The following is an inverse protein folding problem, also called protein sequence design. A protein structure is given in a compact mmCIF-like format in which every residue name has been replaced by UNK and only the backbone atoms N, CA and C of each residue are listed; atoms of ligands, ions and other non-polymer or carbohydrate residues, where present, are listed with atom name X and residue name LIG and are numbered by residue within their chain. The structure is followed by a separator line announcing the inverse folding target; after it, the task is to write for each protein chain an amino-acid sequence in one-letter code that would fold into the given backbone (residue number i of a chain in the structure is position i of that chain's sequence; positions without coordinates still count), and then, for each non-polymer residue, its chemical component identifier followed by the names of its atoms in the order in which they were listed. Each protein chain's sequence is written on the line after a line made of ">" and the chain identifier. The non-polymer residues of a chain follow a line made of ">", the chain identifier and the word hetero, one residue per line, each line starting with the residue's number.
data_IF_535193878698
#
_entry.id   IF_535193878698
#
_cell.length_a   1.000
_cell.length_b   1.000
_cell.length_c   1.000
_cell.angle_alpha   90.00
_cell.angle_beta   90.00
_cell.angle_gamma   90.00
#
_symmetry.space_group_name_H-M   'P 1'
#
loop_
_entity.id
_entity.type
_entity.pdbx_description
1 polymer ?
#
# COMPACT_ATOMS: atom_id res chain seq x y z
N UNK A 1 -17.34 -7.71 15.83
CA UNK A 1 -16.89 -6.27 15.01
C UNK A 1 -15.30 -6.58 14.23
N UNK A 2 -15.77 -6.03 13.10
CA UNK A 2 -14.55 -6.03 12.59
C UNK A 2 -13.80 -5.06 12.23
N UNK A 3 -12.31 -4.87 12.46
CA UNK A 3 -11.68 -3.96 12.88
C UNK A 3 -11.17 -3.91 11.26
N UNK A 4 -10.71 -2.52 11.01
CA UNK A 4 -10.11 -2.14 9.69
C UNK A 4 -8.81 -1.04 10.19
N UNK A 5 -7.81 -1.57 9.59
CA UNK A 5 -6.05 -0.43 9.92
C UNK A 5 -6.24 0.34 8.73
N UNK A 6 -7.06 1.52 8.94
CA UNK A 6 -6.77 2.29 7.99
C UNK A 6 -5.35 3.11 7.96
N UNK A 7 -4.85 3.02 6.80
CA UNK A 7 -3.43 3.06 6.68
C UNK A 7 -2.62 2.27 7.46
N UNK A 8 -2.57 1.02 8.59
CA UNK A 8 -2.17 0.37 8.66
C UNK A 8 -2.54 0.57 10.57
N UNK A 9 -2.19 0.53 11.73
CA UNK A 9 -2.57 1.18 12.74
C UNK A 9 -1.59 2.54 12.83
N UNK A 10 -2.57 3.43 12.02
CA UNK A 10 -1.90 4.73 12.30
C UNK A 10 -2.06 5.66 13.51
N UNK A 11 -3.19 5.38 14.08
CA UNK A 11 -2.85 6.16 15.66
C UNK A 11 -2.32 5.60 16.33
N UNK A 12 -1.32 4.82 16.58
CA UNK A 12 -0.16 4.63 16.86
C UNK A 12 1.19 4.58 16.45
N UNK A 13 1.49 4.55 15.09
CA UNK A 13 2.75 4.46 14.18
C UNK A 13 3.01 5.71 13.23
N UNK A 14 1.91 6.07 13.02
CA UNK A 14 1.15 7.08 11.60
C UNK A 14 1.10 6.29 10.63
N UNK A 15 0.75 7.04 9.09
CA UNK A 15 0.10 6.78 8.60
C UNK A 15 0.75 5.37 7.26
N UNK A 16 0.43 4.92 6.84
CA UNK A 16 1.28 4.22 5.38
C UNK A 16 2.68 3.55 5.90
N UNK A 17 3.45 3.37 7.04
CA UNK A 17 4.35 2.88 7.37
C UNK A 17 4.62 1.51 7.77
N UNK A 18 5.46 1.16 7.61
CA UNK A 18 6.02 -0.55 7.93
C UNK A 18 5.47 -0.79 9.05
N UNK A 19 5.81 -0.30 10.43
CA UNK A 19 5.60 -0.27 12.04
C UNK A 19 4.16 -0.58 11.69
N UNK A 20 3.25 0.75 11.17
CA UNK A 20 2.15 0.73 11.35
C UNK A 20 0.96 -1.12 11.21
N UNK A 21 1.58 -1.30 9.65
CA UNK A 21 1.17 -2.35 8.41
C UNK A 21 1.48 -3.88 9.74
N UNK A 22 3.10 -3.79 10.85
CA UNK A 22 3.59 -4.80 11.38
C UNK A 22 2.37 -5.01 12.90
N UNK A 23 2.12 -3.73 13.06
CA UNK A 23 1.51 -3.73 14.46
C UNK A 23 -0.22 -4.32 14.09
N UNK A 24 -0.15 -3.55 12.86
CA UNK A 24 -1.82 -4.01 12.79
C UNK A 24 -2.19 -5.63 12.51
N UNK A 25 -0.90 -6.35 11.90
CA UNK A 25 -1.14 -7.72 11.09
C UNK A 25 -1.39 -8.14 12.61
N UNK A 26 -0.30 -8.25 13.54
CA UNK A 26 -0.36 -8.84 14.76
C UNK A 26 -1.29 -8.44 15.98
N UNK A 27 -1.82 -7.27 15.67
CA UNK A 27 -2.57 -6.88 17.07
C UNK A 27 -4.21 -6.90 17.13
N UNK A 28 -4.61 -8.17 16.12
CA UNK A 28 -6.28 -8.47 16.01
C UNK A 28 -7.08 -7.56 14.94
N UNK A 29 -6.41 -6.64 14.24
CA UNK A 29 -7.00 -6.17 12.84
C UNK A 29 -7.61 -7.02 11.99
N UNK A 30 -8.90 -6.70 11.81
CA UNK A 30 -9.31 -8.09 10.60
C UNK A 30 -8.78 -7.74 8.83
N UNK A 31 -8.42 -6.70 8.96
CA UNK A 31 -7.84 -5.58 7.63
C UNK A 31 -6.86 -4.64 7.73
N UNK A 32 -5.99 -4.70 6.15
CA UNK A 32 -5.71 -3.59 6.59
C UNK A 32 -5.63 -2.46 5.29
N UNK A 33 -5.92 -1.65 5.29
CA UNK A 33 -5.69 -0.79 4.37
C UNK A 33 -5.23 -0.07 3.98
N UNK A 34 -4.37 0.67 2.45
CA UNK A 34 -3.33 0.71 2.38
C UNK A 34 -3.57 2.36 1.03
N UNK A 35 -2.55 2.70 0.83
CA UNK A 35 -3.13 3.85 -0.50
C UNK A 35 -1.85 3.45 -1.30
N UNK A 36 -2.05 3.13 -2.55
CA UNK A 36 -0.77 3.00 -3.50
C UNK A 36 -0.93 3.68 -4.40
N UNK A 37 0.27 4.29 -5.18
CA UNK A 37 0.20 4.44 -6.58
C UNK A 37 2.07 4.96 -6.61
N UNK A 38 1.84 5.27 -8.25
CA UNK A 38 3.25 5.36 -8.94
C UNK A 38 4.10 6.18 -8.08
N UNK A 39 5.57 5.68 -8.42
CA UNK A 39 6.54 6.87 -8.04
C UNK A 39 7.33 7.23 -9.87
N UNK A 40 7.36 7.72 -10.15
CA UNK A 40 8.40 8.43 -10.85
C UNK A 40 8.76 7.82 -12.35
N UNK A 41 9.11 6.33 -11.59
CA UNK A 41 10.24 4.99 -12.20
C UNK A 41 9.33 4.15 -12.60
N UNK A 42 7.84 4.46 -11.88
CA UNK A 42 6.89 3.12 -12.24
C UNK A 42 6.98 2.66 -11.17
N UNK A 43 7.37 2.41 -9.75
CA UNK A 43 7.61 1.91 -8.75
C UNK A 43 5.66 2.01 -7.71
N UNK A 44 5.36 0.38 -7.55
CA UNK A 44 4.47 1.12 -6.38
C UNK A 44 4.70 1.41 -5.05
N UNK A 45 4.02 2.49 -4.63
CA UNK A 45 4.73 3.18 -3.29
C UNK A 45 3.19 3.55 -2.60
N UNK A 46 3.75 3.43 -1.12
CA UNK A 46 2.24 2.96 -0.27
C UNK A 46 2.10 4.75 0.38
N UNK A 47 1.58 5.39 -0.16
CA UNK A 47 1.44 7.06 0.15
C UNK A 47 0.11 7.48 -0.31
N UNK A 48 -0.60 8.19 0.56
CA UNK A 48 -1.85 8.38 0.48
C UNK A 48 -2.22 9.76 -0.57
N UNK A 49 -0.78 10.87 0.09
CA UNK A 49 -1.07 12.39 -0.64
C UNK A 49 -0.80 12.04 -2.25
N UNK A 50 -1.67 12.57 -3.16
CA UNK A 50 -0.71 12.93 -4.62
C UNK A 50 -0.09 14.01 -4.69
N UNK A 51 0.24 14.86 -3.75
CA UNK A 51 1.77 15.96 -3.81
C UNK A 51 2.23 15.61 -1.91
N UNK A 52 3.41 15.80 -2.71
CA UNK A 52 4.30 16.08 -1.86
C UNK A 52 5.12 17.13 -1.82
N UNK A 53 5.45 17.98 -0.54
CA UNK A 53 5.89 19.08 -0.63
C UNK A 53 5.53 20.22 -1.82
N UNK A 54 4.46 20.32 -2.33
CA UNK A 54 4.55 20.92 -3.46
C UNK A 54 4.32 20.15 -4.58
N UNK A 55 4.75 18.99 -4.91
CA UNK A 55 4.91 18.91 -6.20
C UNK A 55 4.63 17.37 -6.27
N UNK A 56 3.91 17.07 -7.32
CA UNK A 56 3.08 15.65 -7.27
C UNK A 56 4.21 14.44 -7.10
N UNK A 57 3.36 13.61 -6.72
CA UNK A 57 3.66 12.50 -6.16
C UNK A 57 4.99 11.62 -7.27
N UNK A 58 4.04 11.88 -8.59
CA UNK A 58 4.92 11.36 -9.83
C UNK A 58 6.21 11.88 -10.41
N UNK A 59 6.06 13.08 -9.46
CA UNK A 59 7.75 13.46 -10.14
C UNK A 59 8.54 13.26 -9.49
N UNK A 60 8.81 12.37 -8.51
CA UNK A 60 9.55 12.07 -7.36
C UNK A 60 10.29 10.46 -7.87
N UNK A 61 11.93 10.38 -8.05
CA UNK A 61 12.01 9.05 -7.81
C UNK A 61 11.95 8.27 -6.90
N UNK A 62 11.95 6.94 -7.19
CA UNK A 62 11.90 6.14 -5.96
C UNK A 62 12.91 6.29 -4.77
N UNK A 63 14.25 6.85 -5.15
CA UNK A 63 15.27 7.26 -4.08
C UNK A 63 14.82 8.42 -3.34
N UNK A 64 13.95 9.40 -3.95
CA UNK A 64 14.06 10.72 -3.20
C UNK A 64 12.61 10.00 -1.95
N UNK A 65 11.75 9.29 -2.58
CA UNK A 65 10.48 8.81 -1.71
C UNK A 65 10.95 8.25 -0.54
N UNK A 66 12.00 7.13 -0.74
CA UNK A 66 12.90 6.42 0.13
C UNK A 66 13.30 7.47 1.00
N UNK A 67 14.05 8.18 0.66
CA UNK A 67 15.04 9.02 1.87
C UNK A 67 13.55 9.79 2.78
N UNK A 68 12.14 9.83 2.00
CA UNK A 68 11.38 10.78 3.04
C UNK A 68 10.93 9.50 3.77
N UNK A 69 11.01 8.57 3.69
CA UNK A 69 10.32 7.57 4.69
C UNK A 69 9.28 6.55 3.78
N UNK A 70 9.43 6.53 2.77
CA UNK A 70 7.89 6.22 1.98
C UNK A 70 8.52 4.66 1.99
N UNK A 71 7.53 3.87 1.85
CA UNK A 71 7.51 2.65 1.45
C UNK A 71 7.18 1.90 -0.09
N UNK A 72 7.67 0.98 -0.40
CA UNK A 72 6.90 0.25 -1.77
C UNK A 72 5.96 -0.56 -1.07
N UNK A 73 4.94 -0.90 -2.17
CA UNK A 73 4.21 -1.65 -1.71
C UNK A 73 4.92 -3.23 -1.82
N UNK A 74 5.82 -3.23 -2.36
CA UNK A 74 6.71 -4.70 -2.75
C UNK A 74 6.71 -5.19 -1.49
N UNK A 75 8.02 -4.05 -0.50
CA UNK A 75 8.53 -4.43 0.53
C UNK A 75 7.24 -4.46 1.72
N UNK A 76 6.21 -3.74 1.32
CA UNK A 76 4.99 -4.04 2.54
C UNK A 76 4.37 -5.84 2.29
N UNK A 77 4.44 -6.24 1.00
CA UNK A 77 3.85 -6.89 0.72
C UNK A 77 4.70 -8.46 1.19
N UNK A 78 6.01 -8.37 0.81
CA UNK A 78 7.24 -9.34 1.30
C UNK A 78 6.74 -8.95 2.68
N UNK A 79 6.71 -8.54 3.70
CA UNK A 79 6.44 -7.99 5.28
C UNK A 79 5.34 -8.82 5.76
N UNK A 80 4.12 -8.70 5.32
CA UNK A 80 2.82 -8.23 5.46
C UNK A 80 2.28 -9.91 4.85
N UNK A 81 2.49 -10.28 3.84
CA UNK A 81 2.20 -11.31 2.85
C UNK A 81 1.76 -12.48 3.76
N UNK A 82 3.14 -12.78 4.43
CA UNK A 82 3.16 -14.12 5.02
C UNK A 82 2.32 -14.26 6.07
N UNK A 83 1.31 -12.97 6.57
CA UNK A 83 0.88 -13.04 7.92
C UNK A 83 -0.87 -13.31 7.58
N UNK A 84 -0.72 -13.37 6.20
CA UNK A 84 -2.54 -13.75 5.56
C UNK A 84 -3.49 -12.51 6.11
N UNK A 85 -3.05 -11.70 6.85
CA UNK A 85 -4.42 -10.43 6.81
C UNK A 85 -4.40 -10.02 5.94
N UNK A 86 -6.04 -9.72 5.55
CA UNK A 86 -7.16 -9.76 4.44
C UNK A 86 -6.58 -8.15 4.24
N UNK A 87 -6.18 -7.39 2.65
CA UNK A 87 -5.63 -6.17 2.39
C UNK A 87 -6.33 -5.39 1.52
N UNK A 88 -7.02 -4.27 1.81
CA UNK A 88 -7.77 -3.11 1.30
C UNK A 88 -7.18 -2.23 0.76
N UNK A 89 -6.84 -2.50 -0.67
CA UNK A 89 -5.96 -1.54 -1.95
C UNK A 89 -6.77 -0.49 -2.22
N UNK A 90 -6.32 1.09 -1.63
CA UNK A 90 -6.91 2.02 -2.32
C UNK A 90 -6.07 2.86 -3.43
N UNK A 91 -6.52 2.31 -4.76
CA UNK A 91 -5.63 2.94 -5.97
C UNK A 91 -5.59 4.76 -6.12
N UNK A 92 -4.63 4.97 -6.25
CA UNK A 92 -4.26 6.37 -7.12
C UNK A 92 -3.71 6.49 -7.87
N UNK A 93 -4.55 7.23 -9.26
CA UNK A 93 -3.47 6.93 -10.19
C UNK A 93 -4.27 6.24 -11.14
N UNK A 94 -3.56 5.88 -12.48
CA UNK A 94 -3.96 5.36 -13.23
C UNK A 94 -4.05 4.08 -13.38
N UNK A 95 -4.43 3.31 -14.74
CA UNK A 95 -4.36 1.84 -14.86
C UNK A 95 -2.78 0.97 -14.45
N UNK A 96 -2.09 2.21 -14.87
CA UNK A 96 -0.64 1.27 -14.58
C UNK A 96 -0.15 1.49 -13.60
N UNK A 97 -1.09 1.47 -12.07
CA UNK A 97 -0.56 1.27 -10.84
C UNK A 97 -1.85 -0.04 -10.99
N UNK A 98 -2.58 -0.61 -11.45
CA UNK A 98 -3.28 -1.80 -11.06
C UNK A 98 -2.48 -2.92 -12.12
N UNK A 99 -1.96 -2.54 -13.15
CA UNK A 99 -1.13 -3.34 -13.78
C UNK A 99 0.10 -3.52 -12.39
N UNK A 100 0.91 -2.75 -12.20
CA UNK A 100 2.22 -3.12 -11.62
C UNK A 100 1.75 -3.70 -9.99
N UNK A 101 0.45 -3.88 -9.70
CA UNK A 101 -0.17 -4.11 -8.69
C UNK A 101 -0.32 -5.68 -8.85
N UNK A 102 -0.86 -5.72 -9.65
CA UNK A 102 -1.82 -7.09 -9.98
C UNK A 102 -0.26 -7.98 -9.91
N UNK A 103 1.21 -7.46 -10.89
CA UNK A 103 2.37 -8.00 -10.53
C UNK A 103 3.07 -8.44 -10.00
N UNK A 104 3.16 -7.79 -8.76
CA UNK A 104 3.18 -7.67 -7.24
C UNK A 104 2.59 -8.67 -6.55
N UNK A 105 1.13 -8.27 -6.57
CA UNK A 105 0.40 -9.61 -5.42
C UNK A 105 0.30 -11.07 -6.41
N UNK A 106 0.55 -11.01 -7.87
CA UNK A 106 1.27 -12.40 -8.03
C UNK A 106 2.09 -13.13 -7.48
N UNK A 107 3.20 -12.13 -7.38
CA UNK A 107 4.71 -12.20 -7.14
C UNK A 107 4.70 -13.03 -5.41
N UNK A 108 3.68 -12.43 -4.70
CA UNK A 108 3.67 -12.36 -3.20
C UNK A 108 2.51 -13.21 -2.52
N UNK A 109 1.87 -13.08 -3.03
CA UNK A 109 0.31 -13.73 -2.36
C UNK A 109 0.19 -14.89 -3.57
N UNK A 110 -0.49 -16.17 -2.49
CA UNK A 110 -0.47 -17.62 -3.39
C UNK A 110 -1.59 -17.85 -3.84
N UNK A 111 -2.06 -18.07 -5.63
CA UNK A 111 -3.49 -17.51 -5.75
C UNK A 111 -4.33 -17.67 -4.64
N UNK A 112 -4.52 -19.39 -3.65
CA UNK A 112 -5.90 -18.84 -3.11
C UNK A 112 -5.95 -18.59 -2.28
N UNK A 113 -5.50 -17.43 -2.08
CA UNK A 113 -5.78 -15.93 -0.76
C UNK A 113 -5.67 -15.18 -1.74
N UNK A 114 -5.79 -14.65 -2.64
CA UNK A 114 -5.95 -13.47 -3.56
C UNK A 114 -7.39 -12.97 -2.98
N UNK A 115 -8.74 -13.98 -3.05
CA UNK A 115 -10.01 -13.62 -2.34
C UNK A 115 -9.85 -12.97 -1.26
N UNK A 116 -8.53 -12.68 -0.42
CA UNK A 116 -8.54 -11.56 0.92
C UNK A 116 -8.27 -10.52 -0.20
N UNK A 117 -7.61 -9.95 -1.20
CA UNK A 117 -7.19 -8.77 -1.74
C UNK A 117 -8.96 -7.54 -2.11
N UNK A 118 -8.91 -6.41 -1.38
CA UNK A 118 -9.77 -5.70 -1.89
C UNK A 118 -9.30 -4.55 -2.75
N UNK A 119 -9.88 -4.01 -3.47
CA UNK A 119 -9.68 -2.72 -4.53
C UNK A 119 -10.50 -2.01 -4.43
N UNK A 120 -9.95 -0.52 -3.76
CA UNK A 120 -11.21 0.31 -4.54
C UNK A 120 -10.01 1.27 -5.04
N UNK A 121 -11.04 2.26 -5.85
CA UNK A 121 -10.29 2.77 -6.64
C UNK A 121 -10.87 3.58 -7.54
N UNK A 122 -11.06 5.20 -8.04
CA UNK A 122 -9.62 5.66 -7.95
C UNK A 122 -10.12 6.07 -9.28
N UNK A 123 -9.22 6.91 -9.47
CA UNK A 123 -9.44 7.38 -10.60
C UNK A 123 -10.09 7.61 -11.66
N UNK A 124 -10.76 8.69 -11.82
CA UNK A 124 -12.19 8.50 -12.28
C UNK A 124 -10.99 9.56 -13.24
N UNK A 125 -11.25 10.01 -13.69
CA UNK A 125 -11.08 11.00 -14.33
C UNK A 125 -11.52 12.00 -14.75
#
# INVERSE_FOLDING_TARGET
>A
MIKIAHRGHSDKFGDNNMQSFLDAAQCGFNMIELDIQLSKSGEVIVYHDTYLDGKDITDYSLGQLLKRGIVTFEFVLFKIGPTNIPLFLDIKGDVKVVHEMVRLLKKYIKPHRMRRIYVSGFNRC
#
